data_IF_711962034934
#
_entry.id   IF_711962034934
#
_cell.length_a   1.000
_cell.length_b   1.000
_cell.length_c   1.000
_cell.angle_alpha   90.00
_cell.angle_beta   90.00
_cell.angle_gamma   90.00
#
_symmetry.space_group_name_H-M   'P 1'
#
loop_
_entity.id
_entity.type
_entity.pdbx_description
1 polymer ?
#
# COMPACT_ATOMS: atom_id res chain seq x y z
N UNK A 1 10.95 -12.02 1.22
CA UNK A 1 11.33 -10.78 1.47
C UNK A 1 11.95 -10.21 2.86
N UNK A 2 13.28 -10.81 2.45
CA UNK A 2 14.37 -10.49 3.70
C UNK A 2 14.70 -9.19 3.77
N UNK A 3 15.04 -8.46 2.63
CA UNK A 3 15.24 -7.21 2.96
C UNK A 3 14.13 -6.09 3.14
N UNK A 4 13.07 -6.27 2.12
CA UNK A 4 11.72 -5.56 2.88
C UNK A 4 11.65 -5.49 4.06
N UNK A 5 11.68 -6.68 5.17
CA UNK A 5 11.67 -7.28 6.45
C UNK A 5 12.63 -6.12 7.07
N UNK A 6 13.75 -6.47 6.35
CA UNK A 6 14.82 -5.14 7.10
C UNK A 6 14.72 -3.77 7.07
N UNK A 7 13.59 -3.18 6.21
CA UNK A 7 14.04 -1.63 5.64
C UNK A 7 12.79 -1.29 6.54
N UNK A 8 13.29 0.43 6.97
CA UNK A 8 12.39 1.30 7.60
C UNK A 8 11.44 1.62 7.14
N UNK A 9 11.41 2.11 5.49
CA UNK A 9 10.34 2.34 5.17
C UNK A 9 10.38 1.40 3.16
N UNK A 10 9.40 1.84 2.72
CA UNK A 10 9.47 1.26 1.34
C UNK A 10 8.80 2.40 0.19
N UNK A 11 9.96 2.92 -0.42
CA UNK A 11 9.48 4.30 -1.61
C UNK A 11 8.85 3.26 -2.67
N UNK A 12 8.11 3.69 -3.74
CA UNK A 12 7.49 3.27 -4.46
C UNK A 12 7.17 4.63 -5.57
N UNK A 13 8.70 5.29 -6.08
CA UNK A 13 8.14 6.02 -6.78
C UNK A 13 7.64 5.93 -8.32
N UNK A 14 6.76 4.73 -8.85
CA UNK A 14 6.78 4.64 -10.47
C UNK A 14 6.12 5.88 -10.81
N UNK A 15 5.78 5.99 -12.18
CA UNK A 15 5.54 6.71 -12.67
C UNK A 15 4.23 5.89 -13.47
N UNK A 16 4.27 4.97 -13.60
CA UNK A 16 2.77 3.97 -14.14
C UNK A 16 2.44 2.45 -13.11
N UNK A 17 1.78 2.25 -12.97
CA UNK A 17 1.47 1.10 -11.82
C UNK A 17 0.28 0.83 -12.02
N UNK A 18 0.09 -0.86 -12.28
CA UNK A 18 -1.31 -1.45 -11.87
C UNK A 18 -1.78 -1.40 -10.88
N UNK A 19 -1.55 -2.53 -10.04
CA UNK A 19 -1.63 -2.79 -8.23
C UNK A 19 -0.60 -3.43 -7.90
N UNK A 20 0.72 -2.52 -7.10
CA UNK A 20 1.76 -2.81 -6.83
C UNK A 20 2.04 -4.30 -5.89
N UNK A 21 2.29 -5.28 -6.04
CA UNK A 21 2.41 -6.47 -4.58
C UNK A 21 3.30 -5.55 -3.55
N UNK A 22 4.41 -5.25 -4.01
CA UNK A 22 4.92 -4.58 -3.23
C UNK A 22 4.55 -3.78 -2.14
N UNK A 23 3.58 -3.25 -2.08
CA UNK A 23 2.63 -2.27 -1.60
C UNK A 23 1.94 -3.14 -0.41
N UNK A 24 1.05 -3.95 -0.77
CA UNK A 24 0.22 -4.98 -0.05
C UNK A 24 1.67 -5.45 0.79
N UNK A 25 2.88 -6.02 0.34
CA UNK A 25 4.01 -6.52 1.32
C UNK A 25 4.29 -6.01 2.34
N UNK A 26 4.70 -5.00 2.17
CA UNK A 26 4.92 -4.02 2.87
C UNK A 26 3.95 -3.09 4.32
N UNK A 27 3.11 -3.19 3.55
CA UNK A 27 1.67 -2.91 5.03
C UNK A 27 1.49 -4.14 5.71
N UNK A 28 1.18 -5.50 5.11
CA UNK A 28 1.84 -6.79 5.91
C UNK A 28 3.30 -7.19 6.72
N UNK A 29 4.36 -6.44 6.50
CA UNK A 29 5.19 -6.30 7.01
C UNK A 29 5.31 -5.20 8.13
N UNK A 30 4.04 -4.75 8.34
CA UNK A 30 4.51 -3.34 8.98
C UNK A 30 5.37 -2.21 8.58
N UNK A 31 5.48 -2.14 7.51
CA UNK A 31 6.31 -1.24 7.04
C UNK A 31 5.67 0.25 6.34
N UNK A 32 6.35 1.37 6.84
CA UNK A 32 5.28 2.61 5.91
C UNK A 32 5.51 2.82 4.69
N UNK A 33 4.77 2.99 3.74
CA UNK A 33 5.15 3.50 2.50
C UNK A 33 4.99 4.45 2.18
N UNK A 34 6.12 5.02 1.18
CA UNK A 34 5.74 6.72 0.24
C UNK A 34 5.28 6.17 -1.01
N UNK A 35 4.33 6.32 -1.59
CA UNK A 35 4.14 5.72 -3.13
C UNK A 35 3.82 6.94 -3.94
N UNK A 36 4.06 6.63 -4.90
CA UNK A 36 3.28 8.17 -6.02
C UNK A 36 2.19 8.02 -6.61
N UNK A 37 0.99 9.39 -6.88
CA UNK A 37 -0.47 9.26 -7.03
C UNK A 37 -0.07 8.89 -8.52
N UNK A 38 -0.06 7.78 -8.70
CA UNK A 38 -0.31 6.77 -10.17
C UNK A 38 -0.65 5.86 -10.11
N UNK A 39 -1.38 5.58 -11.49
CA UNK A 39 -2.39 3.94 -11.66
C UNK A 39 -3.31 3.64 -10.23
N UNK A 40 -3.09 2.14 -9.73
CA UNK A 40 -3.50 1.76 -8.62
C UNK A 40 -3.12 2.01 -7.31
N UNK A 41 -1.77 2.95 -7.58
CA UNK A 41 -1.29 2.71 -6.00
C UNK A 41 -1.92 3.65 -5.06
N UNK A 42 -2.94 5.02 -5.60
CA UNK A 42 -4.06 5.48 -4.77
C UNK A 42 -5.38 4.57 -4.34
N UNK A 43 -5.15 3.29 -4.86
CA UNK A 43 -6.50 2.12 -4.11
C UNK A 43 -5.51 1.63 -3.52
N UNK A 44 -4.68 1.47 -3.13
CA UNK A 44 -3.98 1.09 -1.57
C UNK A 44 -4.03 1.90 -0.92
N UNK A 45 -3.17 2.82 -0.89
CA UNK A 45 -2.77 3.85 -0.09
C UNK A 45 -3.90 4.98 0.16
N UNK A 46 -3.94 5.50 1.32
CA UNK A 46 -4.87 5.97 1.95
C UNK A 46 -4.29 7.46 2.40
N UNK A 47 -4.23 7.99 1.46
CA UNK A 47 -2.95 9.21 2.17
C UNK A 47 -3.10 10.02 3.38
N UNK A 48 -1.83 9.83 4.11
CA UNK A 48 -1.79 9.86 5.91
C UNK A 48 -2.60 9.27 6.40
N UNK A 49 -3.28 8.01 6.00
CA UNK A 49 -3.77 7.26 7.37
C UNK A 49 -3.37 5.82 6.85
N UNK A 50 -3.12 5.64 5.63
CA UNK A 50 -1.88 3.80 5.60
C UNK A 50 -0.89 4.20 5.05
N UNK A 51 -0.47 5.28 3.95
CA UNK A 51 0.69 5.44 3.84
C UNK A 51 0.82 6.89 3.67
N UNK A 52 1.72 7.51 3.00
CA UNK A 52 2.05 8.74 2.01
C UNK A 52 1.89 8.77 0.36
N UNK A 53 1.49 9.90 -0.17
CA UNK A 53 1.18 9.80 -1.72
C UNK A 53 1.80 11.28 -1.94
N UNK A 54 3.16 11.46 -2.95
CA UNK A 54 3.40 12.28 -3.24
C UNK A 54 2.81 12.29 -5.00
N UNK A 55 3.15 13.75 -5.69
CA UNK A 55 3.20 13.68 -7.15
C UNK A 55 4.18 12.68 -7.65
N UNK A 56 3.58 12.45 -9.25
CA UNK A 56 4.56 11.35 -9.99
C UNK A 56 6.00 12.44 -10.47
N UNK A 57 7.23 12.31 -10.35
CA UNK A 57 7.71 12.81 -11.18
C UNK A 57 8.80 13.78 -10.10
N UNK A 58 7.63 14.12 -8.59
CA UNK A 58 8.65 15.33 -7.53
C UNK A 58 9.13 14.76 -6.87
N UNK A 59 11.07 14.50 -7.16
CA UNK A 59 11.70 14.21 -6.13
C UNK A 59 12.09 14.56 -4.86
N UNK A 60 11.50 16.13 -4.83
CA UNK A 60 11.96 16.73 -3.85
C UNK A 60 10.75 16.10 -2.70
N UNK A 61 9.52 16.18 -2.95
CA UNK A 61 8.38 15.83 -2.26
C UNK A 61 8.66 14.65 -1.71
N UNK A 62 9.25 13.62 -2.50
CA UNK A 62 8.82 12.42 -1.93
C UNK A 62 10.25 11.94 -1.05
N UNK A 63 11.52 12.72 -1.45
CA UNK A 63 12.49 12.77 -0.38
C UNK A 63 12.23 13.49 1.31
N UNK A 64 11.68 14.18 0.77
CA UNK A 64 10.74 15.20 2.30
C UNK A 64 10.46 14.38 2.98
N UNK A 65 8.90 13.67 2.44
CA UNK A 65 7.98 12.71 3.12
C UNK A 65 9.11 11.32 3.85
N UNK A 66 9.68 10.97 2.95
CA UNK A 66 10.75 9.57 3.41
C UNK A 66 11.65 9.82 4.41
N UNK A 67 12.10 11.05 4.41
CA UNK A 67 12.72 11.52 5.56
C UNK A 67 12.13 12.17 6.41
N UNK A 68 10.64 12.55 7.00
CA UNK A 68 9.60 12.75 7.89
C UNK A 68 9.47 11.69 8.37
N UNK A 69 9.00 10.42 7.97
CA UNK A 69 9.11 8.43 7.92
C UNK A 69 10.00 8.91 8.80
N UNK A 70 11.30 9.09 8.70
CA UNK A 70 12.68 8.13 9.36
C UNK A 70 12.76 9.12 10.43
N UNK A 71 12.16 10.28 10.65
CA UNK A 71 12.41 10.98 11.68
C UNK A 71 11.65 11.00 12.81
N UNK A 72 10.06 10.50 12.61
CA UNK A 72 9.16 10.85 13.53
C UNK A 72 9.00 9.08 13.98
N UNK A 73 8.65 8.80 15.32
CA UNK A 73 8.42 7.79 15.82
C UNK A 73 6.75 7.32 16.05
N UNK A 74 6.13 8.44 15.72
CA UNK A 74 4.74 8.01 15.95
C UNK A 74 3.97 7.93 14.46
N UNK A 75 4.90 6.84 13.82
CA UNK A 75 3.93 6.44 12.63
C UNK A 75 3.30 4.91 13.32
N UNK A 76 3.03 4.76 14.28
CA UNK A 76 2.60 3.70 14.51
C UNK A 76 1.29 3.52 14.11
N UNK A 77 0.09 3.98 14.49
CA UNK A 77 -1.12 4.46 13.64
C UNK A 77 -1.59 4.75 12.45
N UNK A 78 -0.44 5.14 11.61
CA UNK A 78 -0.69 4.87 9.98
C UNK A 78 -0.44 3.59 9.36
N UNK A 79 0.95 2.59 10.71
CA UNK A 79 1.18 1.43 10.32
C UNK A 79 0.26 0.36 10.66
N UNK A 80 -0.44 0.60 11.58
CA UNK A 80 -1.23 0.06 11.82
C UNK A 80 -2.69 -0.36 11.39
N UNK A 81 -2.87 0.91 11.01
CA UNK A 81 -4.18 1.18 10.07
C UNK A 81 -3.53 0.51 8.72
N UNK A 82 -2.46 0.38 7.73
CA UNK A 82 -2.23 -0.01 6.82
C UNK A 82 -2.08 -1.13 6.66
N UNK A 83 -1.48 -2.15 8.22
CA UNK A 83 -1.82 -3.74 7.78
C UNK A 83 -3.37 -4.09 8.34
N UNK A 84 -4.31 -3.16 8.95
CA UNK A 84 -5.67 -4.11 8.58
C UNK A 84 -5.91 -3.97 7.31
N UNK A 85 -5.70 -3.17 6.85
CA UNK A 85 -6.07 -2.63 6.07
C UNK A 85 -6.13 -3.84 5.00
N UNK A 86 -4.77 -4.34 4.95
CA UNK A 86 -4.07 -5.53 3.92
C UNK A 86 -4.78 -6.88 3.96
N UNK A 87 -4.78 -7.01 5.60
CA UNK A 87 -5.63 -8.08 6.23
C UNK A 87 -6.91 -7.67 6.32
N UNK A 88 -7.57 -7.56 6.03
CA UNK A 88 -9.44 -7.29 6.18
C UNK A 88 -9.63 -6.88 4.92
N UNK A 89 -8.91 -6.31 3.78
CA UNK A 89 -9.53 -5.90 2.71
C UNK A 89 -9.09 -6.82 1.59
N UNK A 90 -7.81 -7.07 1.70
CA UNK A 90 -7.22 -7.67 0.75
C UNK A 90 -6.43 -8.89 1.02
N UNK A 91 -7.25 -9.31 1.95
CA UNK A 91 -6.91 -11.10 1.77
C UNK A 91 -8.02 -12.26 1.48
N UNK A 92 -7.36 -12.95 1.07
CA UNK A 92 -7.79 -14.28 0.38
C UNK A 92 -9.39 -14.24 0.79
N UNK A 93 -9.52 -14.69 2.18
CA UNK A 93 -10.90 -14.59 2.83
C UNK A 93 -11.53 -13.26 2.64
N UNK A 94 -11.71 -12.58 1.86
CA UNK A 94 -12.33 -11.32 1.39
C UNK A 94 -12.73 -11.65 -0.05
N UNK A 95 -11.57 -11.85 -0.62
CA UNK A 95 -11.75 -11.85 -2.16
C UNK A 95 -12.39 -12.69 -3.14
N UNK A 96 -11.72 -14.23 -2.48
CA UNK A 96 -12.11 -15.52 -3.21
C UNK A 96 -14.18 -15.80 -3.17
N UNK A 97 -14.87 -15.21 -1.94
CA UNK A 97 -16.01 -15.01 -1.89
C UNK A 97 -16.67 -14.01 -3.20
N UNK A 98 -16.06 -13.15 -3.43
CA UNK A 98 -16.56 -12.37 -4.33
C UNK A 98 -16.15 -12.77 -5.98
N UNK A 99 -15.20 -13.43 -6.11
CA UNK A 99 -15.12 -14.17 -7.25
C UNK A 99 -15.98 -15.18 -7.36
N UNK A 100 -16.51 -16.07 -6.80
CA UNK A 100 -17.26 -16.93 -6.61
C UNK A 100 -18.69 -16.77 -7.17
N UNK A 101 -19.30 -15.56 -6.20
CA UNK A 101 -20.64 -15.06 -6.26
C UNK A 101 -20.47 -14.19 -7.82
N UNK A 102 -19.78 -14.13 -8.70
CA UNK A 102 -19.18 -13.42 -9.82
C UNK A 102 -19.51 -14.67 -10.60
N UNK A 103 -18.41 -15.38 -10.77
CA UNK A 103 -18.82 -16.73 -11.31
C UNK A 103 -20.14 -17.69 -11.52
N UNK A 104 -20.84 -17.45 -10.32
CA UNK A 104 -22.12 -18.28 -10.03
C UNK A 104 -23.09 -17.33 -10.63
N UNK A 105 -22.75 -16.11 -11.10
CA UNK A 105 -23.72 -15.05 -11.63
C UNK A 105 -23.71 -15.53 -12.95
N UNK A 106 -22.49 -15.58 -13.56
CA UNK A 106 -22.09 -15.72 -14.80
C UNK A 106 -22.98 -17.01 -15.52
N UNK A 107 -22.91 -18.27 -14.48
CA UNK A 107 -23.35 -19.22 -14.88
C UNK A 107 -25.10 -19.46 -14.47
N UNK A 108 -25.76 -18.92 -14.10
CA UNK A 108 -26.69 -18.76 -13.84
C UNK A 108 -27.12 -17.91 -14.95
N UNK A 109 -27.16 -16.90 -15.63
CA UNK A 109 -27.39 -16.35 -16.73
C UNK A 109 -26.80 -17.16 -17.92
#
# INVERSE_FOLDING_TARGET
MKLLKSSSVLAVPSRMESLPTNIKEAFFLKIPVVGTNVGGIPELIQHTKTGILVPSGDSTKLSSEINKILKNKENSEMIQAAYEFVTNEMSWKKIIPKYIHFYQDLLNN
#
